data_IF_727078790273
#
_entry.id   IF_727078790273
#
_cell.length_a   1.000
_cell.length_b   1.000
_cell.length_c   1.000
_cell.angle_alpha   90.00
_cell.angle_beta   90.00
_cell.angle_gamma   90.00
#
_symmetry.space_group_name_H-M   'P 1'
#
loop_
_entity.id
_entity.type
_entity.pdbx_description
1 polymer ?
#
# COMPACT_ATOMS: atom_id res chain seq x y z
N UNK A 1 1.79 10.76 -18.83
CA UNK A 1 1.80 10.85 -17.23
C UNK A 1 2.38 9.53 -16.78
N UNK A 2 2.78 9.20 -15.73
CA UNK A 2 3.80 7.56 -15.32
C UNK A 2 2.17 7.47 -14.57
N UNK A 3 2.07 6.13 -14.47
CA UNK A 3 0.54 5.66 -13.89
C UNK A 3 1.72 5.16 -12.28
N UNK A 4 0.81 5.26 -11.40
CA UNK A 4 1.22 5.47 -9.96
C UNK A 4 0.88 3.82 -9.22
N UNK A 5 1.52 3.46 -7.97
CA UNK A 5 0.88 2.52 -7.40
C UNK A 5 0.79 2.59 -6.02
N UNK A 6 -0.39 3.03 -4.93
CA UNK A 6 0.26 3.29 -3.38
C UNK A 6 0.10 2.02 -3.24
N UNK A 7 1.32 1.82 -2.35
CA UNK A 7 1.48 0.98 -1.47
C UNK A 7 1.59 1.15 0.15
N UNK A 8 0.89 0.48 0.76
CA UNK A 8 1.18 0.55 2.21
C UNK A 8 1.95 -0.39 3.21
N UNK A 9 2.87 -0.09 3.84
CA UNK A 9 4.16 -1.69 4.21
C UNK A 9 4.86 -0.66 4.84
N UNK A 10 5.50 -1.54 5.64
CA UNK A 10 6.59 -1.51 6.62
C UNK A 10 7.63 -0.93 6.19
N UNK A 11 8.78 0.28 6.84
CA UNK A 11 9.45 1.07 6.51
C UNK A 11 10.60 0.83 7.54
N UNK A 12 12.12 0.81 7.50
CA UNK A 12 12.87 2.10 8.48
C UNK A 12 12.68 3.00 8.86
N UNK A 13 12.37 3.94 7.83
CA UNK A 13 12.43 5.90 8.06
C UNK A 13 11.03 6.09 7.58
N UNK A 14 10.65 7.38 7.56
CA UNK A 14 9.46 8.40 7.20
C UNK A 14 8.85 8.06 8.47
N UNK A 15 7.80 9.65 8.22
CA UNK A 15 6.77 9.41 9.14
C UNK A 15 5.53 8.75 8.26
N UNK A 16 4.58 8.21 9.71
CA UNK A 16 3.19 7.90 9.46
C UNK A 16 2.20 8.30 8.94
N UNK A 17 2.35 9.53 8.89
CA UNK A 17 1.65 10.82 8.45
C UNK A 17 1.71 11.57 7.14
N UNK A 18 2.91 10.74 6.51
CA UNK A 18 3.04 11.26 5.12
C UNK A 18 2.87 10.23 4.25
N UNK A 19 2.69 10.84 3.04
CA UNK A 19 2.43 9.76 1.68
C UNK A 19 3.92 10.56 0.90
N UNK A 20 4.99 9.31 0.44
CA UNK A 20 6.02 9.51 0.19
C UNK A 20 5.66 9.23 -1.57
N UNK A 21 5.64 10.15 -2.31
CA UNK A 21 5.96 9.86 -3.87
C UNK A 21 7.37 9.74 -4.27
N UNK A 22 7.47 8.61 -4.74
CA UNK A 22 8.87 7.98 -5.45
C UNK A 22 9.08 7.91 -6.40
N UNK A 23 9.67 8.00 -7.10
CA UNK A 23 10.14 8.11 -8.99
C UNK A 23 10.95 7.19 -8.91
N UNK A 24 11.41 6.68 -8.06
CA UNK A 24 13.35 5.70 -8.48
C UNK A 24 13.29 5.36 -7.39
N UNK A 25 14.24 4.57 -7.19
CA UNK A 25 14.82 3.60 -6.23
C UNK A 25 15.47 4.76 -5.00
N UNK A 26 15.97 5.28 -5.72
CA UNK A 26 16.55 6.13 -4.52
C UNK A 26 15.73 7.07 -4.20
N UNK A 27 14.96 7.72 -4.66
CA UNK A 27 13.79 8.50 -3.58
C UNK A 27 13.12 7.21 -2.56
N UNK A 28 12.93 6.24 -2.97
CA UNK A 28 12.42 5.41 -1.90
C UNK A 28 13.55 5.26 -0.91
N UNK A 29 14.64 4.90 -1.32
CA UNK A 29 15.35 4.66 -0.02
C UNK A 29 15.59 6.12 1.03
N UNK A 30 16.04 7.25 0.50
CA UNK A 30 16.16 8.30 0.96
C UNK A 30 14.86 8.45 1.93
N UNK A 31 13.29 8.58 1.42
CA UNK A 31 12.39 8.61 2.38
C UNK A 31 12.34 7.57 3.09
N UNK A 32 12.34 6.11 2.93
CA UNK A 32 11.56 5.25 3.88
C UNK A 32 13.05 3.99 4.02
N UNK A 33 14.00 4.47 3.97
CA UNK A 33 15.77 3.79 3.92
C UNK A 33 15.07 2.16 3.63
N UNK A 34 16.16 1.05 4.28
CA UNK A 34 16.20 -0.37 3.72
C UNK A 34 15.13 -0.96 4.55
N UNK A 35 14.38 -1.69 4.12
CA UNK A 35 13.65 -2.84 4.82
C UNK A 35 14.54 -3.51 5.48
N UNK A 36 13.70 -3.74 6.66
CA UNK A 36 14.00 -4.86 7.95
C UNK A 36 14.66 -6.27 7.52
N UNK A 37 15.16 -7.35 7.61
CA UNK A 37 15.58 -8.61 7.00
C UNK A 37 14.53 -9.51 7.32
N UNK A 38 13.32 -9.23 7.83
CA UNK A 38 12.23 -9.79 8.46
C UNK A 38 11.37 -9.32 7.92
N UNK A 39 10.56 -8.42 7.37
CA UNK A 39 8.85 -7.74 6.83
C UNK A 39 9.79 -7.21 5.80
N UNK A 40 9.37 -7.56 4.43
CA UNK A 40 9.99 -6.87 2.85
C UNK A 40 8.48 -6.04 2.13
N UNK A 41 7.41 -6.99 2.13
CA UNK A 41 6.05 -6.93 1.27
C UNK A 41 6.40 -6.23 0.79
N UNK A 42 6.08 -4.95 1.26
CA UNK A 42 5.80 -3.49 1.01
C UNK A 42 6.57 -2.97 0.44
N UNK A 43 8.33 -3.00 0.63
CA UNK A 43 9.21 -2.25 0.29
C UNK A 43 9.67 -3.35 -1.11
N UNK A 44 9.42 -4.42 -0.85
CA UNK A 44 9.60 -5.32 -2.29
C UNK A 44 8.56 -5.05 -2.95
N UNK A 45 7.47 -4.92 -3.18
CA UNK A 45 6.51 -4.39 -4.04
C UNK A 45 7.00 -2.57 -4.74
N UNK A 46 7.20 -1.99 -3.55
CA UNK A 46 7.64 -0.81 -4.60
C UNK A 46 8.81 -0.57 -5.23
N UNK A 47 10.18 -1.58 -4.95
CA UNK A 47 11.12 -1.49 -5.69
C UNK A 47 10.64 -2.26 -7.27
N UNK A 48 9.76 -3.73 -7.10
CA UNK A 48 9.61 -4.09 -8.06
C UNK A 48 8.23 -2.79 -9.52
N UNK A 49 7.87 -2.39 -8.71
CA UNK A 49 6.60 -1.33 -9.15
C UNK A 49 7.63 -0.13 -10.22
N UNK A 50 8.63 0.35 -9.14
CA UNK A 50 9.59 1.31 -9.84
C UNK A 50 10.50 0.52 -11.15
N UNK A 51 10.98 -0.42 -10.86
CA UNK A 51 11.41 -1.07 -12.29
C UNK A 51 10.79 -1.14 -13.25
N UNK A 52 9.49 -1.48 -12.89
CA UNK A 52 8.16 -1.55 -14.24
C UNK A 52 7.94 -0.88 -14.89
N UNK A 53 8.65 0.48 -13.94
CA UNK A 53 8.36 1.91 -14.75
C UNK A 53 7.11 2.56 -14.09
N UNK A 54 6.45 2.18 -13.03
CA UNK A 54 5.59 2.59 -12.44
C UNK A 54 5.97 4.08 -11.11
N UNK A 55 5.05 5.00 -10.65
CA UNK A 55 5.66 5.62 -9.62
C UNK A 55 4.79 4.88 -8.67
N UNK A 56 5.67 5.46 -7.24
CA UNK A 56 4.51 4.51 -6.23
C UNK A 56 4.64 5.73 -5.11
N UNK A 57 3.14 5.60 -4.82
CA UNK A 57 2.77 6.68 -3.61
C UNK A 57 2.90 5.56 -2.34
N UNK A 58 3.83 5.77 -1.28
CA UNK A 58 3.91 4.87 -0.47
C UNK A 58 3.45 5.61 1.02
N UNK A 59 3.05 4.85 1.73
CA UNK A 59 2.78 5.14 2.92
C UNK A 59 3.21 3.91 3.89
N UNK A 60 3.63 4.88 5.10
CA UNK A 60 4.67 3.68 6.22
C UNK A 60 3.13 3.53 7.12
N UNK A 61 3.28 1.91 7.29
CA UNK A 61 2.38 1.46 8.41
C UNK A 61 3.72 1.10 9.57
N UNK A 62 3.01 0.85 10.52
CA UNK A 62 3.85 0.58 11.60
C UNK A 62 4.37 -0.80 11.87
N UNK A 63 3.41 -2.16 11.04
CA UNK A 63 3.46 -3.17 11.07
C UNK A 63 3.05 -3.75 10.00
N UNK A 64 3.38 -4.34 9.10
CA UNK A 64 2.35 -4.98 8.17
C UNK A 64 1.16 -6.01 8.78
N UNK A 65 -0.14 -5.58 8.54
CA UNK A 65 -1.33 -6.40 8.36
C UNK A 65 -1.56 -6.79 9.83
N UNK A 66 -0.77 -5.86 10.83
CA UNK A 66 -1.47 -6.09 12.30
C UNK A 66 -1.96 -4.87 12.91
N UNK A 67 -1.08 -3.72 12.94
CA UNK A 67 -1.58 -2.20 13.12
C UNK A 67 -2.40 -1.39 12.35
N UNK A 68 -3.12 -1.97 12.43
CA UNK A 68 -4.89 -1.42 11.55
C UNK A 68 -5.21 0.11 11.78
N UNK A 69 -4.67 1.03 12.99
CA UNK A 69 -4.82 2.52 12.71
C UNK A 69 -3.93 2.74 11.70
N UNK A 70 -2.80 2.44 11.86
CA UNK A 70 -1.31 3.32 10.47
C UNK A 70 -1.72 2.83 9.41
N UNK A 71 -2.83 2.14 8.80
CA UNK A 71 -3.80 2.25 7.51
C UNK A 71 -4.45 3.34 7.50
N UNK A 72 -5.22 3.80 8.10
CA UNK A 72 -6.24 4.79 7.75
C UNK A 72 -6.09 6.20 7.64
N UNK A 73 -4.37 6.70 8.03
CA UNK A 73 -4.12 7.63 7.62
C UNK A 73 -4.14 7.66 5.96
N UNK A 74 -3.43 6.51 5.25
CA UNK A 74 -3.22 6.86 4.12
C UNK A 74 -4.42 6.60 3.29
N UNK A 75 -5.55 5.58 3.66
CA UNK A 75 -6.63 5.61 2.86
C UNK A 75 -7.62 6.95 3.28
N UNK A 76 -7.82 7.36 4.38
CA UNK A 76 -8.07 9.01 4.40
C UNK A 76 -7.37 10.00 3.22
N UNK A 77 -6.57 10.00 3.12
CA UNK A 77 -5.34 11.04 2.68
C UNK A 77 -5.69 10.73 0.83
N UNK A 78 -5.93 9.73 0.46
CA UNK A 78 -6.57 8.92 -0.60
C UNK A 78 -8.06 9.19 -0.98
N UNK A 79 -8.40 8.99 0.19
CA UNK A 79 -9.92 9.46 -0.07
C UNK A 79 -10.40 10.95 0.09
N UNK A 80 -9.56 11.57 0.52
CA UNK A 80 -9.99 13.35 0.58
C UNK A 80 -9.24 14.24 -0.75
N UNK A 81 -8.19 13.26 -1.57
CA UNK A 81 -7.27 13.85 -2.49
C UNK A 81 -8.44 13.18 -3.86
N UNK A 82 -8.13 15.07 -4.27
CA UNK A 82 -9.44 14.85 -5.86
C UNK A 82 -8.08 15.02 -7.56
N UNK A 83 -6.89 15.53 -6.75
CA UNK A 83 -6.16 15.90 -8.11
C UNK A 83 -5.34 14.55 -8.51
N UNK A 84 -4.96 13.49 -7.20
CA UNK A 84 -4.67 12.40 -7.84
C UNK A 84 -5.50 11.36 -8.92
N UNK A 85 -5.14 11.36 -9.77
CA UNK A 85 -5.85 10.64 -10.91
C UNK A 85 -5.52 9.62 -11.67
N UNK A 86 -4.03 8.95 -11.63
CA UNK A 86 -3.50 8.12 -12.25
C UNK A 86 -3.12 6.97 -11.27
N UNK A 87 -4.02 6.59 -10.08
CA UNK A 87 -3.61 5.30 -9.18
C UNK A 87 -3.96 4.44 -10.19
N UNK A 88 -3.41 3.71 -10.34
CA UNK A 88 -3.91 1.90 -11.13
C UNK A 88 -3.90 1.27 -10.40
N UNK A 89 -3.22 1.57 -9.10
CA UNK A 89 -3.24 0.08 -8.10
C UNK A 89 -3.00 0.50 -6.86
N UNK A 90 -3.55 -0.15 -5.72
CA UNK A 90 -3.50 -0.39 -4.18
C UNK A 90 -2.68 -1.78 -3.91
N UNK A 91 -1.64 -1.60 -2.90
CA UNK A 91 -1.00 -2.75 -2.39
C UNK A 91 -1.16 -2.68 -0.90
N UNK A 92 -1.83 -3.82 -0.35
CA UNK A 92 -2.11 -3.85 0.96
C UNK A 92 -1.24 -5.48 1.63
N UNK A 93 0.37 -5.54 1.79
CA UNK A 93 0.78 -6.67 2.64
C UNK A 93 0.27 -6.96 3.44
N UNK A 94 0.09 -8.01 3.68
CA UNK A 94 -0.30 -8.47 4.87
C UNK A 94 -1.58 -8.56 5.48
N UNK A 95 -2.38 -7.79 4.87
CA UNK A 95 -4.10 -7.38 5.81
C UNK A 95 -4.51 -8.34 5.49
N UNK A 96 -5.60 -9.00 6.47
CA UNK A 96 -6.54 -9.49 6.69
C UNK A 96 -7.22 -9.11 6.98
N UNK A 97 -7.97 -7.72 7.77
CA UNK A 97 -8.42 -6.96 8.44
C UNK A 97 -9.90 -6.47 7.18
N UNK A 98 -11.14 -7.18 7.45
CA UNK A 98 -12.23 -6.60 6.74
C UNK A 98 -12.20 -4.93 6.36
N UNK A 99 -12.35 -4.46 7.43
CA UNK A 99 -12.44 -3.41 7.64
C UNK A 99 -11.60 -1.98 6.65
N UNK A 100 -10.41 -2.43 6.47
CA UNK A 100 -9.25 -1.68 5.97
C UNK A 100 -9.58 -2.65 4.59
N UNK A 101 -9.99 -3.52 4.27
CA UNK A 101 -10.05 -4.25 2.64
C UNK A 101 -11.19 -3.53 2.35
N UNK A 102 -12.37 -3.53 3.09
CA UNK A 102 -13.27 -2.58 2.28
C UNK A 102 -13.04 -1.68 2.06
N UNK A 103 -12.79 -0.65 3.00
CA UNK A 103 -12.05 0.78 3.02
C UNK A 103 -11.42 0.75 1.44
N UNK A 104 -10.44 -0.54 0.92
CA UNK A 104 -9.65 -0.18 0.10
C UNK A 104 -10.21 -0.44 -1.09
N UNK A 105 -11.32 -1.49 -1.29
CA UNK A 105 -12.26 -1.30 -2.18
C UNK A 105 -13.02 -0.39 -2.99
N UNK A 106 -13.46 0.36 -1.32
CA UNK A 106 -14.30 1.64 -2.15
C UNK A 106 -13.44 3.14 -2.31
N UNK A 107 -12.44 2.73 -2.40
CA UNK A 107 -10.88 3.59 -2.74
C UNK A 107 -10.63 3.07 -4.23
N UNK A 108 -10.78 1.61 -4.36
CA UNK A 108 -10.76 1.48 -5.78
C UNK A 108 -11.67 1.45 -6.55
N UNK A 109 -12.58 1.57 -6.18
CA UNK A 109 -13.75 1.73 -6.99
C UNK A 109 -13.80 3.42 -7.32
N UNK A 110 -13.62 4.20 -6.75
CA UNK A 110 -13.19 5.75 -6.87
C UNK A 110 -12.05 6.19 -7.72
N UNK A 111 -11.12 5.49 -7.69
CA UNK A 111 -9.41 5.35 -8.81
C UNK A 111 -9.61 4.71 -9.89
N UNK A 112 -10.96 3.57 -10.31
CA UNK A 112 -11.09 2.64 -10.82
C UNK A 112 -9.45 1.73 -10.83
N UNK A 113 -9.09 1.69 -9.84
CA UNK A 113 -7.99 0.82 -9.96
C UNK A 113 -7.94 -0.62 -9.52
N UNK A 114 -7.02 -1.45 -9.41
CA UNK A 114 -6.78 -3.16 -8.68
C UNK A 114 -6.83 -2.99 -6.54
N UNK A 115 -7.23 -3.93 -6.37
CA UNK A 115 -6.48 -4.11 -5.09
C UNK A 115 -5.56 -5.38 -5.47
N UNK A 116 -4.18 -5.28 -4.66
CA UNK A 116 -3.28 -6.09 -4.99
C UNK A 116 -3.07 -6.81 -3.54
N UNK A 117 -3.17 -8.04 -3.61
CA UNK A 117 -2.81 -8.87 -2.60
C UNK A 117 -1.83 -9.79 -2.35
N UNK A 118 -1.21 -10.35 -1.60
CA UNK A 118 -0.27 -11.50 -1.48
C UNK A 118 -0.99 -12.91 -1.72
N UNK A 119 -0.36 -13.43 -2.04
CA UNK A 119 -1.09 -15.07 -2.05
C UNK A 119 -1.51 -15.40 -0.57
N UNK A 120 -1.17 -15.22 0.27
CA UNK A 120 -1.87 -15.72 1.50
C UNK A 120 -2.67 -14.80 2.03
N UNK A 121 -2.64 -13.36 1.72
CA UNK A 121 -3.73 -12.31 1.83
C UNK A 121 -4.99 -12.56 1.40
N UNK A 122 -4.87 -13.61 -0.12
CA UNK A 122 -6.15 -13.84 -1.34
C UNK A 122 -6.57 -15.33 -0.36
N UNK A 123 -5.48 -16.03 0.00
CA UNK A 123 -6.33 -17.26 0.70
C UNK A 123 -7.19 -17.09 2.01
N UNK A 124 -6.44 -16.09 2.82
CA UNK A 124 -7.31 -15.48 3.66
C UNK A 124 -8.68 -14.93 3.85
N UNK A 125 -8.37 -13.89 2.70
CA UNK A 125 -9.90 -13.21 2.31
C UNK A 125 -11.00 -14.35 1.62
N UNK A 126 -10.46 -15.10 1.35
CA UNK A 126 -11.49 -16.14 0.36
C UNK A 126 -11.63 -17.52 1.18
N UNK A 127 -10.87 -17.47 2.37
CA UNK A 127 -11.33 -19.04 3.51
C UNK A 127 -11.90 -18.11 4.63
N UNK A 128 -11.31 -17.07 5.52
CA UNK A 128 -11.94 -16.47 6.47
C UNK A 128 -13.38 -15.74 6.37
N UNK A 129 -13.92 -15.44 4.92
CA UNK A 129 -15.18 -15.18 4.50
C UNK A 129 -16.08 -16.23 4.60
N UNK A 130 -15.91 -17.30 5.07
CA UNK A 130 -17.21 -18.22 5.16
C UNK A 130 -17.97 -17.56 7.15
N UNK A 131 -19.09 -17.26 6.55
CA UNK A 131 -20.21 -17.07 7.31
C UNK A 131 -20.76 -18.31 7.44
N UNK A 132 -21.00 -18.73 8.33
CA UNK A 132 -21.29 -20.11 8.66
C UNK A 132 -23.07 -19.62 8.98
#
# INVERSE_FOLDING_TARGET
>A
MKLTIALFGEAEKGSYDTAYLCRSAADLYDHLGGGSATTRSGIALAIQALMYNYNVLYFRVKEEGYCVDSYFFGLHFLNTQTTLKNIIAMGLPGVGDQHIIEASKSLCRKYKSFLLFFEQDLYDLLTFNKVF
#
